data_IF_611894330270
#
_entry.id   IF_611894330270
#
_cell.length_a   1.000
_cell.length_b   1.000
_cell.length_c   1.000
_cell.angle_alpha   90.00
_cell.angle_beta   90.00
_cell.angle_gamma   90.00
#
_symmetry.space_group_name_H-M   'P 1'
#
loop_
_entity.id
_entity.type
_entity.pdbx_description
1 polymer ?
#
# COMPACT_ATOMS: atom_id res chain seq x y z
N UNK A 1 -20.67 -42.35 -13.49
CA UNK A 1 -19.96 -41.22 -12.58
C UNK A 1 -21.26 -40.34 -11.93
N UNK A 2 -22.07 -40.80 -10.86
CA UNK A 2 -23.23 -40.03 -10.51
C UNK A 2 -22.70 -38.85 -9.39
N UNK A 3 -22.28 -37.58 -10.25
CA UNK A 3 -21.93 -36.41 -9.53
C UNK A 3 -22.79 -36.13 -8.57
N UNK A 4 -22.98 -35.93 -7.39
CA UNK A 4 -23.65 -35.63 -5.86
C UNK A 4 -24.16 -34.45 -6.15
N UNK A 5 -24.90 -33.92 -6.52
CA UNK A 5 -25.46 -32.59 -6.90
C UNK A 5 -25.97 -31.81 -5.21
N UNK A 6 -25.34 -32.21 -4.20
CA UNK A 6 -25.41 -31.71 -2.80
C UNK A 6 -23.96 -31.30 -2.90
N UNK A 7 -23.31 -31.79 -3.27
CA UNK A 7 -21.55 -31.74 -2.60
C UNK A 7 -21.34 -30.59 -4.08
N UNK A 8 -21.41 -30.30 -5.16
CA UNK A 8 -21.79 -29.59 -5.71
C UNK A 8 -22.21 -28.21 -5.23
N UNK A 9 -23.67 -28.09 -4.80
CA UNK A 9 -23.86 -26.86 -4.28
C UNK A 9 -23.50 -26.32 -2.92
N UNK A 10 -22.78 -27.55 -2.35
CA UNK A 10 -21.98 -27.11 -0.76
C UNK A 10 -20.92 -26.43 -1.18
N UNK A 11 -20.09 -27.30 -2.24
CA UNK A 11 -18.41 -26.80 -2.67
C UNK A 11 -18.99 -25.27 -3.47
N UNK A 12 -19.70 -25.21 -4.30
CA UNK A 12 -20.21 -23.70 -4.74
C UNK A 12 -20.73 -22.54 -3.63
N UNK A 13 -21.30 -23.11 -2.77
CA UNK A 13 -22.09 -21.96 -1.31
C UNK A 13 -19.99 -22.07 -0.60
N UNK A 14 -19.21 -23.03 -0.35
CA UNK A 14 -17.88 -22.16 0.02
C UNK A 14 -17.40 -21.55 -0.53
N UNK A 15 -17.04 -21.22 -1.99
CA UNK A 15 -16.61 -20.70 -3.17
C UNK A 15 -17.01 -19.07 -2.59
N UNK A 16 -18.56 -19.42 -2.63
CA UNK A 16 -19.05 -18.06 -2.74
C UNK A 16 -18.68 -17.34 -1.56
N UNK A 17 -19.19 -17.85 -0.47
CA UNK A 17 -18.52 -17.57 1.04
C UNK A 17 -16.92 -17.02 1.13
N UNK A 18 -15.80 -17.48 0.46
CA UNK A 18 -14.64 -17.10 0.33
C UNK A 18 -13.94 -16.47 -0.45
N UNK A 19 -14.90 -15.71 -1.74
CA UNK A 19 -14.68 -14.69 -2.50
C UNK A 19 -14.38 -13.20 -2.12
N UNK A 20 -15.39 -13.27 -1.16
CA UNK A 20 -15.32 -11.75 -0.86
C UNK A 20 -14.36 -11.57 -0.01
N UNK A 21 -13.72 -12.33 0.90
CA UNK A 21 -12.56 -12.28 1.53
C UNK A 21 -11.33 -12.14 1.16
N UNK A 22 -11.41 -12.82 -0.17
CA UNK A 22 -9.90 -13.43 -1.11
C UNK A 22 -9.99 -11.66 -2.08
N UNK A 23 -10.94 -11.11 -2.03
CA UNK A 23 -10.97 -9.61 -2.87
C UNK A 23 -10.69 -8.71 -1.52
N UNK A 24 -11.08 -9.16 -0.60
CA UNK A 24 -10.29 -7.81 0.54
C UNK A 24 -9.10 -8.14 0.33
N UNK A 25 -8.32 -9.06 -0.03
CA UNK A 25 -7.10 -9.39 1.01
C UNK A 25 -6.69 -9.22 -0.51
N UNK A 26 -6.71 -9.08 -1.87
CA UNK A 26 -6.37 -8.64 -3.00
C UNK A 26 -6.51 -7.13 -2.81
N UNK A 27 -6.85 -6.13 -2.43
CA UNK A 27 -7.33 -4.77 -2.35
C UNK A 27 -6.36 -3.87 -1.55
N UNK A 28 -6.16 -4.79 -0.24
CA UNK A 28 -5.16 -4.96 0.89
C UNK A 28 -4.22 -4.97 0.34
N UNK A 29 -3.79 -6.23 -0.19
CA UNK A 29 -2.31 -6.70 -0.56
C UNK A 29 -1.59 -5.66 -1.76
N UNK A 30 -2.64 -5.59 -2.85
CA UNK A 30 -2.23 -4.09 -3.37
C UNK A 30 -1.93 -2.75 -2.83
N UNK A 31 -3.00 -2.25 -2.25
CA UNK A 31 -2.62 -0.97 -1.62
C UNK A 31 -1.56 -1.17 -1.04
N UNK A 32 -1.26 -2.00 0.05
CA UNK A 32 0.08 -1.42 0.35
C UNK A 32 1.24 -1.94 -0.26
N UNK A 33 0.96 -3.24 -1.26
CA UNK A 33 1.86 -3.11 -2.30
C UNK A 33 2.51 -0.98 -2.93
N UNK A 34 1.62 -0.65 -3.33
CA UNK A 34 1.56 0.53 -3.97
C UNK A 34 2.17 1.48 -2.77
N UNK A 35 1.40 1.93 -1.79
CA UNK A 35 2.16 2.32 -0.58
C UNK A 35 3.78 2.06 -0.40
N UNK A 36 4.18 1.25 -0.28
CA UNK A 36 5.58 0.63 -0.33
C UNK A 36 5.93 1.20 -1.48
N UNK A 37 5.88 1.12 -2.35
CA UNK A 37 6.66 1.80 -3.81
C UNK A 37 6.71 2.98 -3.65
N UNK A 38 5.75 3.83 -3.15
CA UNK A 38 5.59 5.01 -3.21
C UNK A 38 6.35 5.71 -1.67
N UNK A 39 6.03 5.06 -0.41
CA UNK A 39 7.22 5.77 0.50
C UNK A 39 8.34 4.90 0.65
N UNK A 40 8.30 4.55 0.64
CA UNK A 40 10.12 3.56 0.85
C UNK A 40 10.47 3.10 -0.11
N UNK A 41 10.31 2.63 -1.23
CA UNK A 41 10.83 2.35 -2.86
C UNK A 41 10.67 0.45 -2.42
N UNK A 42 11.01 -0.08 -3.77
CA UNK A 42 10.85 -1.16 -3.95
C UNK A 42 10.81 -1.69 -5.63
N UNK A 43 10.59 -2.46 -6.21
CA UNK A 43 11.08 -2.87 -7.35
C UNK A 43 10.84 -2.15 -8.86
N UNK A 44 9.75 -1.23 -8.33
CA UNK A 44 8.58 -0.23 -9.08
C UNK A 44 8.75 1.01 -9.15
N UNK A 45 9.16 1.61 -7.82
CA UNK A 45 9.56 2.98 -7.58
C UNK A 45 10.91 3.03 -6.66
N UNK A 46 11.60 4.33 -6.70
CA UNK A 46 12.54 4.47 -5.89
C UNK A 46 12.08 4.85 -4.61
N UNK A 47 11.14 5.10 -4.51
CA UNK A 47 9.97 5.70 -3.28
C UNK A 47 10.39 6.92 -2.87
N UNK A 48 10.01 8.02 -2.32
CA UNK A 48 10.31 9.19 -1.42
C UNK A 48 11.55 9.36 -1.52
N UNK A 49 12.30 10.31 -1.68
CA UNK A 49 13.32 10.45 -1.43
C UNK A 49 13.99 10.84 0.05
N UNK A 50 15.07 10.46 0.63
CA UNK A 50 15.14 10.34 1.94
C UNK A 50 16.22 11.33 2.20
N UNK A 51 16.08 12.46 2.87
CA UNK A 51 16.92 13.04 3.59
C UNK A 51 16.90 13.35 4.98
N UNK A 52 15.91 14.15 5.70
CA UNK A 52 15.70 14.48 7.06
C UNK A 52 14.54 12.75 7.38
N UNK A 53 14.12 12.47 6.32
CA UNK A 53 12.49 11.51 6.63
C UNK A 53 11.67 12.12 6.40
N UNK A 54 11.92 13.56 6.80
CA UNK A 54 10.28 13.96 6.67
C UNK A 54 9.23 14.40 5.62
N UNK A 55 9.71 14.14 4.79
CA UNK A 55 8.60 14.16 3.33
C UNK A 55 8.18 12.29 3.88
N UNK A 56 8.97 11.13 3.75
CA UNK A 56 8.45 10.24 4.57
C UNK A 56 7.51 9.75 5.73
N UNK A 57 7.47 10.86 6.21
CA UNK A 57 6.92 10.80 7.41
C UNK A 57 5.82 11.46 7.33
N UNK A 58 5.16 12.24 6.38
CA UNK A 58 4.12 13.21 5.97
C UNK A 58 3.51 12.00 5.14
N UNK A 59 3.44 10.63 5.31
CA UNK A 59 2.42 9.73 4.46
C UNK A 59 1.60 9.43 5.18
N UNK A 60 0.38 9.46 4.58
CA UNK A 60 -1.02 8.71 5.48
C UNK A 60 -1.56 8.22 4.54
N UNK A 61 -2.42 6.95 5.40
CA UNK A 61 -3.00 6.84 4.08
C UNK A 61 -4.85 5.93 5.04
N UNK A 62 -5.97 6.28 3.85
CA UNK A 62 -6.93 6.34 4.99
C UNK A 62 -8.45 5.43 4.04
N UNK A 63 -9.45 5.24 5.02
CA UNK A 63 -10.05 4.13 3.89
C UNK A 63 -11.62 4.94 3.75
N UNK A 64 -12.03 4.65 2.44
CA UNK A 64 -13.33 5.63 2.89
C UNK A 64 -12.96 7.40 2.81
N UNK A 65 -12.17 7.82 3.07
CA UNK A 65 -11.84 9.79 3.57
C UNK A 65 -10.73 9.90 3.35
N UNK A 66 -10.07 11.09 2.57
CA UNK A 66 -8.64 11.62 2.95
C UNK A 66 -8.40 11.48 4.45
N UNK A 67 -7.10 10.88 4.79
CA UNK A 67 -6.80 11.27 6.26
C UNK A 67 -6.28 12.27 6.61
N UNK A 68 -6.19 13.00 7.59
CA UNK A 68 -6.45 14.29 7.78
C UNK A 68 -5.44 14.45 9.39
N UNK A 69 -4.51 12.86 9.36
CA UNK A 69 -3.65 13.37 10.69
C UNK A 69 -2.49 14.08 10.22
N UNK A 70 -2.11 15.01 11.26
CA UNK A 70 -0.82 15.92 11.49
C UNK A 70 0.70 14.97 11.25
N UNK A 71 1.67 15.21 11.04
CA UNK A 71 2.87 14.28 10.73
C UNK A 71 2.85 14.54 12.23
N UNK A 72 3.97 13.43 12.87
CA UNK A 72 4.03 13.07 13.72
C UNK A 72 5.52 13.94 14.19
N UNK A 73 6.22 14.24 13.49
CA UNK A 73 7.41 15.12 13.42
C UNK A 73 7.25 16.55 12.77
N UNK A 74 7.68 17.72 13.01
CA UNK A 74 8.26 18.87 12.11
C UNK A 74 9.55 18.73 11.12
N UNK A 75 9.31 19.75 9.60
CA UNK A 75 10.54 19.76 9.35
C UNK A 75 11.42 20.38 9.86
N UNK A 76 11.93 20.91 11.25
CA UNK A 76 12.65 21.59 11.91
C UNK A 76 13.27 20.49 12.78
N UNK A 77 12.47 19.64 13.14
CA UNK A 77 13.30 18.17 14.55
C UNK A 77 13.44 17.45 13.67
N UNK A 78 12.87 17.45 12.53
CA UNK A 78 13.19 15.97 11.56
C UNK A 78 14.67 16.25 10.74
N UNK A 79 15.21 17.66 10.63
CA UNK A 79 16.47 18.02 9.91
C UNK A 79 17.56 18.04 11.06
N UNK A 80 17.09 18.50 12.45
CA UNK A 80 18.18 18.52 13.27
C UNK A 80 18.15 17.08 14.02
N UNK A 81 17.42 16.02 13.64
CA UNK A 81 17.21 15.09 13.95
C UNK A 81 17.25 14.08 13.03
N UNK A 82 17.68 13.79 12.49
CA UNK A 82 17.66 12.67 10.68
C UNK A 82 16.76 11.31 11.63
N UNK A 83 17.68 10.37 12.36
CA UNK A 83 17.21 9.66 13.47
C UNK A 83 15.80 9.70 13.46
N UNK A 84 15.00 10.33 14.24
CA UNK A 84 14.22 10.54 14.47
C UNK A 84 12.86 10.73 13.42
N UNK A 85 13.43 11.80 12.45
CA UNK A 85 12.63 11.44 10.93
C UNK A 85 12.21 10.39 10.36
N UNK A 86 13.78 10.09 10.33
CA UNK A 86 13.16 8.18 10.22
C UNK A 86 12.55 7.16 10.79
N UNK A 87 12.49 7.61 12.26
CA UNK A 87 11.67 7.14 12.73
C UNK A 87 9.77 6.90 12.92
N UNK A 88 10.22 8.48 12.64
CA UNK A 88 8.86 8.82 12.39
C UNK A 88 7.85 8.65 10.92
N UNK A 89 8.51 8.49 10.04
CA UNK A 89 8.59 7.89 8.62
C UNK A 89 8.17 6.19 9.07
N UNK A 90 8.58 5.45 9.70
CA UNK A 90 8.32 4.35 9.84
C UNK A 90 6.85 3.98 10.75
N UNK A 91 6.74 4.71 12.22
CA UNK A 91 5.38 5.04 11.76
C UNK A 91 4.24 5.61 11.58
N UNK A 92 4.78 6.46 10.41
CA UNK A 92 3.20 6.46 9.29
C UNK A 92 3.35 5.40 8.29
N UNK A 93 4.21 4.68 7.92
CA UNK A 93 4.11 3.62 7.58
C UNK A 93 3.26 2.15 8.31
N UNK A 94 3.77 1.97 9.36
CA UNK A 94 2.64 1.57 10.22
C UNK A 94 1.13 1.71 10.62
N UNK A 95 0.82 2.67 10.44
CA UNK A 95 -0.14 3.38 10.86
C UNK A 95 -1.07 3.50 9.56
N UNK A 96 -0.18 3.73 8.54
CA UNK A 96 -1.52 3.54 6.92
C UNK A 96 -1.50 2.26 6.82
N UNK A 97 -0.59 1.12 7.00
CA UNK A 97 -0.65 -0.09 6.68
C UNK A 97 -1.85 -0.65 7.81
N UNK A 98 -1.78 -0.33 8.87
CA UNK A 98 -2.67 -0.65 9.87
C UNK A 98 -4.27 0.12 9.19
N UNK A 99 -4.48 0.99 8.42
CA UNK A 99 -5.57 1.45 7.85
C UNK A 99 -6.30 0.45 6.65
N UNK A 100 -5.29 0.70 5.99
CA UNK A 100 -4.92 -0.45 4.53
C UNK A 100 -5.55 -1.91 5.23
N UNK A 101 -5.18 -2.52 6.21
CA UNK A 101 -5.53 -3.96 6.76
C UNK A 101 -7.30 -3.69 6.96
N UNK A 102 -8.12 -2.63 7.15
CA UNK A 102 -9.61 -2.18 7.21
C UNK A 102 -10.20 -2.31 5.96
N UNK A 103 -9.81 -2.08 4.63
CA UNK A 103 -10.35 -2.10 3.47
C UNK A 103 -10.91 -3.03 2.64
N UNK A 104 -12.17 -3.22 2.22
CA UNK A 104 -12.74 -4.05 1.90
C UNK A 104 -12.47 -3.74 0.16
N UNK A 105 -13.22 -4.56 -0.62
CA UNK A 105 -13.34 -4.49 -2.17
C UNK A 105 -14.68 -4.08 -2.34
N UNK A 106 -14.43 -2.77 -3.13
CA UNK A 106 -15.31 -1.74 -3.45
C UNK A 106 -14.95 -0.76 -2.62
N UNK A 107 -14.04 -0.57 -1.70
CA UNK A 107 -13.39 1.00 -1.36
C UNK A 107 -12.76 1.67 -1.83
N UNK A 108 -13.10 2.84 -1.77
CA UNK A 108 -11.86 4.19 -1.79
C UNK A 108 -10.72 4.08 -0.64
N UNK A 109 -9.34 3.98 -1.68
CA UNK A 109 -8.28 3.81 -0.67
C UNK A 109 -7.31 5.62 -0.86
N UNK A 110 -7.25 5.70 0.01
CA UNK A 110 -6.76 7.52 -0.10
C UNK A 110 -5.18 7.17 0.22
N UNK A 111 -4.28 7.79 -0.02
CA UNK A 111 -2.43 7.95 -0.17
C UNK A 111 -2.55 9.50 0.57
N UNK A 112 -2.34 10.10 0.71
CA UNK A 112 -1.88 11.73 1.02
C UNK A 112 -0.66 12.29 1.51
N UNK A 113 -0.13 13.26 1.14
CA UNK A 113 1.35 13.51 1.89
C UNK A 113 1.14 15.19 2.06
N UNK A 114 1.20 15.43 2.82
CA UNK A 114 0.97 17.39 3.42
C UNK A 114 2.37 17.86 3.38
N UNK A 115 4.02 17.11 2.94
CA UNK A 115 5.10 18.01 2.93
C UNK A 115 4.71 18.79 1.46
N UNK A 116 5.03 20.31 1.61
CA UNK A 116 4.49 21.42 1.12
C UNK A 116 6.14 21.11 -0.55
N UNK A 117 7.18 20.22 -0.59
CA UNK A 117 7.61 20.27 -1.50
C UNK A 117 7.62 18.39 -2.08
N UNK A 118 6.51 17.54 -1.99
CA UNK A 118 6.55 16.95 -2.34
C UNK A 118 6.08 16.72 -3.45
N UNK A 119 5.18 17.44 -4.46
CA UNK A 119 5.32 17.69 -5.85
C UNK A 119 6.97 17.87 -6.49
N UNK A 120 7.33 18.71 -5.66
CA UNK A 120 8.62 19.07 -6.45
C UNK A 120 9.77 17.74 -6.72
N UNK A 121 9.79 17.07 -5.51
CA UNK A 121 10.08 15.64 -5.46
C UNK A 121 9.78 14.66 -6.39
N UNK A 122 8.24 14.88 -6.69
CA UNK A 122 7.62 14.35 -7.37
C UNK A 122 7.94 14.29 -9.06
N UNK A 123 8.69 15.49 -9.46
CA UNK A 123 9.11 16.11 -10.49
C UNK A 123 10.55 16.25 -10.53
N UNK A 124 11.28 15.61 -9.79
CA UNK A 124 12.51 15.35 -10.21
C UNK A 124 13.62 16.25 -9.53
N UNK A 125 13.23 16.79 -8.74
CA UNK A 125 14.34 17.42 -7.68
C UNK A 125 15.29 17.05 -7.00
N UNK A 126 14.69 15.47 -6.82
CA UNK A 126 15.79 14.76 -6.24
C UNK A 126 16.57 13.81 -6.86
N UNK A 127 17.87 14.04 -6.68
CA UNK A 127 18.69 12.68 -7.38
C UNK A 127 18.48 11.09 -7.09
N UNK A 128 17.87 11.23 -6.06
CA UNK A 128 17.42 9.84 -5.34
C UNK A 128 16.21 9.19 -6.36
N UNK A 129 15.43 10.31 -7.17
CA UNK A 129 14.21 9.83 -7.63
C UNK A 129 14.26 10.91 -9.07
N UNK A 130 14.67 11.15 -9.87
CA UNK A 130 14.58 12.23 -11.10
C UNK A 130 13.81 11.80 -11.61
N UNK A 131 12.96 10.70 -12.25
CA UNK A 131 12.21 10.11 -13.02
C UNK A 131 10.86 10.50 -11.95
N UNK A 132 10.63 10.36 -10.95
CA UNK A 132 9.61 10.53 -10.20
C UNK A 132 9.60 9.44 -9.41
N UNK A 133 8.26 8.97 -8.36
CA UNK A 133 8.08 7.89 -7.33
C UNK A 133 6.67 7.26 -7.41
N UNK A 134 5.92 8.63 -7.63
CA UNK A 134 4.85 7.80 -7.30
C UNK A 134 4.17 7.74 -9.04
N UNK A 135 4.58 8.69 -9.77
CA UNK A 135 4.17 8.04 -11.29
C UNK A 135 4.52 6.89 -11.79
N UNK A 136 5.77 6.43 -10.89
CA UNK A 136 6.10 4.67 -11.35
C UNK A 136 5.64 4.28 -10.73
N UNK A 137 5.23 4.42 -9.30
CA UNK A 137 4.17 3.02 -8.43
C UNK A 137 3.41 2.88 -9.49
N UNK A 138 2.55 3.82 -9.96
CA UNK A 138 1.05 4.07 -10.16
C UNK A 138 0.99 3.07 -11.97
N UNK A 139 2.00 3.87 -12.95
CA UNK A 139 2.37 3.12 -13.71
C UNK A 139 2.57 1.16 -13.79
N UNK A 140 3.06 1.05 -12.63
CA UNK A 140 3.27 -0.47 -12.31
C UNK A 140 2.43 -1.02 -11.83
N UNK A 141 0.87 -0.75 -11.32
CA UNK A 141 -0.19 -0.97 -10.80
C UNK A 141 -0.55 -2.02 -11.55
N UNK A 142 -0.84 -2.09 -12.26
CA UNK A 142 -1.25 -3.54 -12.84
C UNK A 142 -0.14 -5.35 -12.75
N UNK A 143 0.85 -4.41 -13.06
CA UNK A 143 2.20 -5.32 -12.64
C UNK A 143 1.95 -5.93 -11.11
N UNK A 144 1.78 -5.48 -10.22
CA UNK A 144 1.56 -5.20 -8.67
C UNK A 144 0.54 -5.80 -8.44
N UNK A 145 -0.81 -5.76 -9.16
CA UNK A 145 -1.61 -6.35 -9.19
C UNK A 145 -1.80 -7.77 -9.13
N UNK A 146 -1.35 -8.12 -10.46
CA UNK A 146 -0.94 -9.63 -10.63
C UNK A 146 -0.14 -10.36 -9.92
N UNK A 147 1.14 -9.53 -9.57
CA UNK A 147 2.04 -10.07 -8.59
C UNK A 147 1.02 -10.81 -7.51
N UNK A 148 0.07 -9.52 -6.47
CA UNK A 148 -0.17 -10.27 -5.10
C UNK A 148 -1.27 -10.69 -5.57
N UNK A 149 -2.26 -10.81 -6.47
CA UNK A 149 -3.29 -11.95 -7.60
C UNK A 149 -2.38 -13.36 -7.23
N UNK A 150 -1.13 -13.58 -7.86
CA UNK A 150 -0.57 -14.73 -8.31
C UNK A 150 -0.18 -15.14 -7.16
N UNK A 151 0.35 -14.41 -5.97
CA UNK A 151 0.64 -14.53 -4.48
C UNK A 151 -0.71 -15.40 -3.55
N UNK A 152 -1.68 -14.45 -3.55
CA UNK A 152 -2.88 -14.82 -2.63
C UNK A 152 -3.53 -16.33 -3.77
N UNK A 153 -3.45 -16.51 -5.07
CA UNK A 153 -3.35 -17.77 -5.38
C UNK A 153 -2.72 -19.13 -4.91
N UNK A 154 -1.39 -18.87 -5.12
CA UNK A 154 -0.75 -19.61 -4.44
C UNK A 154 -0.50 -20.38 -2.95
N UNK A 155 -1.16 -18.92 -2.10
CA UNK A 155 -1.16 -19.29 -0.60
C UNK A 155 -2.77 -19.97 -0.37
N UNK A 156 -3.49 -19.95 -1.15
CA UNK A 156 -5.42 -20.25 -1.00
C UNK A 156 -5.12 -22.17 -1.85
N UNK A 157 -3.95 -22.12 -2.68
CA UNK A 157 -3.86 -24.06 -3.14
C UNK A 157 -3.32 -24.68 -1.91
N UNK A 158 -2.36 -23.85 -1.16
CA UNK A 158 -1.59 -24.53 -0.08
C UNK A 158 -2.54 -24.67 1.12
N UNK A 159 -3.83 -24.13 1.29
CA UNK A 159 -4.67 -24.19 2.48
C UNK A 159 -5.71 -25.42 2.32
N UNK A 160 -5.75 -25.89 1.01
CA UNK A 160 -6.80 -26.69 0.65
C UNK A 160 -6.34 -28.55 0.65
N UNK A 161 -4.99 -28.84 0.90
CA UNK A 161 -4.44 -29.82 0.90
C UNK A 161 -4.49 -30.39 2.24
#
# INVERSE_FOLDING_TARGET
MKGDLGTFTADLSRWQAKLPGQADLLVQGFSQTVFNEVQSGGKYSPGTPIASGFARANWDGGVGAIPSNPPTITAEAAEANPAAGRAAAAEAGRRTATAILTAKAGDRIYLSNTARYIRRLEFGWSTQAPGGFIRLALNSAQAIADEVGAFLVKRGLRGAQ
#
